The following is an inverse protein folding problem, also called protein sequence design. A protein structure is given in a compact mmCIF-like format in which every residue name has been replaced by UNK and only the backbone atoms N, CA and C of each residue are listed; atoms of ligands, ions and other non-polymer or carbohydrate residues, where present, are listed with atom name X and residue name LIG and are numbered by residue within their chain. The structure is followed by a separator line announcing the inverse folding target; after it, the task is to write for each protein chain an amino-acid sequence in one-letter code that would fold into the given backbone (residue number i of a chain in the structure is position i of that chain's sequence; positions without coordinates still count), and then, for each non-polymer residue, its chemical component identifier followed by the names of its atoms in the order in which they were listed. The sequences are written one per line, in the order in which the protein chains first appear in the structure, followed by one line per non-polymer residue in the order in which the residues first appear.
data_IF_389151882472
#
_entry.id   IF_389151882472
#
_cell.length_a   1.000
_cell.length_b   1.000
_cell.length_c   1.000
_cell.angle_alpha   90.00
_cell.angle_beta   90.00
_cell.angle_gamma   90.00
#
_symmetry.space_group_name_H-M   'P 1'
#
loop_
_entity.id
_entity.type
_entity.pdbx_description
1 polymer ?
#
# COMPACT_ATOMS: atom_id res chain seq x y z
N UNK A 1 57.17 -7.03 13.80
CA UNK A 1 55.43 -7.01 14.83
C UNK A 1 54.44 -7.33 14.40
N UNK A 2 54.05 -8.36 14.27
CA UNK A 2 52.95 -9.24 13.40
C UNK A 2 51.61 -8.89 13.50
N UNK A 3 51.21 -8.04 12.87
CA UNK A 3 49.19 -8.33 13.05
C UNK A 3 49.04 -9.35 12.84
N UNK A 4 48.04 -9.56 13.73
CA UNK A 4 47.18 -11.21 13.63
C UNK A 4 45.96 -10.59 12.94
N UNK A 5 45.65 -10.68 11.91
CA UNK A 5 44.57 -11.14 11.21
C UNK A 5 43.22 -12.34 11.60
N UNK A 6 42.47 -11.21 12.57
CA UNK A 6 41.33 -12.13 12.78
C UNK A 6 40.27 -12.56 12.08
N UNK A 7 40.66 -13.67 11.85
CA UNK A 7 39.60 -14.68 10.50
C UNK A 7 38.84 -15.44 11.49
N UNK A 8 37.37 -14.60 11.28
CA UNK A 8 35.45 -14.36 11.58
C UNK A 8 35.62 -15.65 11.74
N UNK A 9 35.44 -16.53 12.55
CA UNK A 9 34.89 -18.16 12.81
C UNK A 9 33.42 -18.28 12.32
N UNK A 10 33.11 -18.87 11.08
CA UNK A 10 31.56 -19.54 10.94
C UNK A 10 31.34 -19.70 11.64
N UNK A 11 29.84 -19.88 12.08
CA UNK A 11 28.90 -20.54 13.34
C UNK A 11 28.81 -22.00 13.24
N UNK A 12 29.51 -22.61 14.65
CA UNK A 12 29.53 -24.02 14.74
C UNK A 12 28.32 -24.47 14.27
N UNK A 13 27.86 -25.67 13.18
CA UNK A 13 26.40 -26.20 12.93
C UNK A 13 26.22 -27.37 14.16
N UNK A 14 24.62 -26.76 14.60
CA UNK A 14 23.79 -27.68 15.71
C UNK A 14 24.04 -28.60 15.57
N UNK A 15 24.60 -29.96 16.26
CA UNK A 15 24.48 -31.20 16.09
C UNK A 15 22.99 -31.65 15.82
N UNK A 16 22.32 -32.02 15.21
CA UNK A 16 21.32 -32.97 15.21
C UNK A 16 19.89 -33.27 14.02
N UNK A 17 20.50 -31.90 13.56
CA UNK A 17 18.57 -31.92 12.32
C UNK A 17 19.78 -32.84 10.88
N UNK A 18 19.21 -34.01 10.40
CA UNK A 18 20.07 -33.76 8.92
C UNK A 18 19.49 -32.93 8.04
N UNK A 19 20.86 -33.06 7.24
CA UNK A 19 21.00 -31.57 6.30
C UNK A 19 20.27 -32.15 5.24
N UNK A 20 19.11 -31.38 4.71
CA UNK A 20 17.84 -31.75 3.90
C UNK A 20 19.01 -31.97 2.10
N UNK A 21 18.63 -33.15 2.07
CA UNK A 21 18.89 -33.59 0.89
C UNK A 21 19.00 -32.59 -0.47
N UNK A 22 20.13 -32.59 -1.45
CA UNK A 22 20.29 -32.11 -2.73
C UNK A 22 18.85 -33.05 -3.60
N UNK A 23 18.27 -31.26 -4.30
CA UNK A 23 17.65 -32.57 -5.35
C UNK A 23 17.80 -32.99 -6.20
N UNK A 24 17.30 -33.50 -7.31
CA UNK A 24 17.66 -34.21 -8.06
C UNK A 24 17.71 -33.06 -9.52
N UNK A 25 18.89 -33.01 -10.50
CA UNK A 25 18.65 -32.63 -11.47
C UNK A 25 17.77 -32.06 -12.45
N UNK A 26 17.18 -33.22 -12.35
CA UNK A 26 15.88 -33.58 -13.39
C UNK A 26 14.40 -32.81 -12.87
N UNK A 27 14.23 -33.01 -11.40
CA UNK A 27 13.31 -32.33 -10.91
C UNK A 27 13.62 -30.47 -10.61
N UNK A 28 14.66 -30.42 -10.49
CA UNK A 28 15.41 -28.89 -10.38
C UNK A 28 14.68 -28.56 -11.48
N UNK A 29 14.97 -29.03 -13.01
CA UNK A 29 14.82 -28.33 -13.93
C UNK A 29 13.19 -28.45 -14.47
N UNK A 30 12.89 -29.40 -13.99
CA UNK A 30 11.40 -29.34 -13.69
C UNK A 30 10.19 -27.99 -13.42
N UNK A 31 11.17 -28.12 -11.87
CA UNK A 31 10.88 -27.14 -10.97
C UNK A 31 11.02 -25.56 -11.80
N UNK A 32 12.20 -25.30 -12.33
CA UNK A 32 12.55 -23.91 -13.21
C UNK A 32 11.39 -24.37 -14.18
N UNK A 33 11.55 -25.14 -15.04
CA UNK A 33 10.40 -24.95 -16.28
C UNK A 33 8.72 -24.28 -16.03
N UNK A 34 8.20 -24.93 -14.71
CA UNK A 34 6.69 -25.18 -14.33
C UNK A 34 6.85 -23.66 -13.09
N UNK A 35 8.00 -22.90 -13.37
CA UNK A 35 8.14 -21.77 -12.29
C UNK A 35 7.66 -21.81 -11.07
N UNK A 36 8.42 -23.16 -10.42
CA UNK A 36 7.78 -23.69 -8.76
C UNK A 36 8.78 -22.68 -7.85
N UNK A 37 9.27 -21.77 -8.39
CA UNK A 37 10.52 -21.17 -7.36
C UNK A 37 9.95 -21.26 -5.67
N UNK A 38 9.26 -21.63 -5.20
CA UNK A 38 8.94 -21.94 -3.65
C UNK A 38 9.14 -23.61 -3.46
N UNK A 39 8.33 -24.52 -4.17
CA UNK A 39 8.45 -25.58 -4.44
C UNK A 39 10.08 -25.83 -4.56
N UNK A 40 10.65 -25.21 -5.39
CA UNK A 40 12.16 -25.68 -5.07
C UNK A 40 13.32 -25.29 -4.12
N UNK A 41 12.78 -24.33 -3.21
CA UNK A 41 13.12 -23.80 -2.46
C UNK A 41 13.08 -24.49 -1.20
N UNK A 42 12.12 -25.27 -1.09
CA UNK A 42 12.02 -25.43 0.50
C UNK A 42 11.54 -27.37 0.30
N UNK A 43 11.16 -27.75 -1.23
CA UNK A 43 11.63 -28.94 -1.16
C UNK A 43 12.31 -30.12 -0.55
N UNK A 44 13.98 -29.67 -0.62
CA UNK A 44 14.51 -30.63 0.40
C UNK A 44 14.10 -30.37 1.75
N UNK A 45 13.96 -29.26 2.18
CA UNK A 45 13.38 -29.66 3.59
C UNK A 45 11.93 -30.57 4.43
N UNK A 46 11.06 -30.25 3.01
CA UNK A 46 9.72 -30.95 3.32
C UNK A 46 10.23 -32.60 2.91
N UNK A 47 10.93 -33.01 2.06
CA UNK A 47 11.41 -34.29 1.95
C UNK A 47 11.74 -34.48 3.00
N UNK A 48 12.98 -34.29 3.68
CA UNK A 48 13.99 -34.36 4.71
C UNK A 48 12.82 -34.94 6.10
N UNK A 49 11.63 -34.04 6.34
CA UNK A 49 10.73 -34.33 7.18
C UNK A 49 9.96 -35.07 6.99
N UNK A 50 9.17 -35.50 5.77
CA UNK A 50 8.44 -36.23 5.04
C UNK A 50 9.19 -37.91 5.63
N UNK A 51 10.34 -38.29 5.24
CA UNK A 51 10.70 -39.04 5.45
C UNK A 51 11.30 -39.44 6.93
N UNK A 52 11.58 -38.28 7.76
CA UNK A 52 11.49 -38.55 9.14
C UNK A 52 10.30 -38.85 9.83
N UNK A 53 9.10 -38.32 9.01
CA UNK A 53 7.55 -38.16 9.73
C UNK A 53 7.19 -39.74 9.14
N UNK A 54 7.63 -40.18 8.60
CA UNK A 54 6.64 -41.51 7.52
C UNK A 54 5.57 -40.95 6.89
N UNK A 55 5.74 -39.60 6.23
CA UNK A 55 4.06 -39.01 5.77
C UNK A 55 3.78 -40.05 4.01
N UNK A 56 3.11 -40.00 4.29
CA UNK A 56 2.37 -40.67 2.96
C UNK A 56 2.77 -39.89 1.41
N UNK A 57 2.56 -40.15 0.24
CA UNK A 57 2.99 -39.47 -0.83
C UNK A 57 2.24 -38.29 -0.74
N UNK A 58 0.57 -38.20 -0.97
CA UNK A 58 0.05 -37.62 -0.95
C UNK A 58 -0.09 -36.40 0.07
N UNK A 59 0.53 -36.31 1.15
CA UNK A 59 0.74 -35.20 2.04
C UNK A 59 2.00 -34.81 2.07
N UNK A 60 2.86 -35.26 1.52
CA UNK A 60 4.44 -34.59 0.35
C UNK A 60 4.11 -33.39 -0.63
N UNK A 61 2.97 -34.44 -1.55
CA UNK A 61 2.51 -33.18 -2.52
C UNK A 61 1.55 -31.97 -1.83
N UNK A 62 0.79 -32.51 -0.92
CA UNK A 62 -0.06 -31.26 -0.54
C UNK A 62 0.90 -30.12 0.32
N UNK A 63 1.80 -31.00 0.71
CA UNK A 63 2.84 -29.58 1.73
C UNK A 63 3.44 -28.87 0.94
N UNK A 64 4.17 -28.94 -0.17
CA UNK A 64 4.91 -28.49 -0.97
C UNK A 64 3.75 -27.90 -1.94
N UNK A 65 2.58 -28.24 -2.39
CA UNK A 65 1.60 -26.96 -3.09
C UNK A 65 1.71 -26.32 -2.11
N UNK A 66 0.98 -26.38 -0.62
CA UNK A 66 0.73 -25.05 0.09
C UNK A 66 1.72 -24.23 0.26
N UNK A 67 3.31 -24.58 0.67
CA UNK A 67 4.13 -23.50 0.57
C UNK A 67 4.04 -23.18 -0.78
N UNK A 68 4.04 -23.38 -1.99
CA UNK A 68 3.90 -22.75 -3.40
C UNK A 68 2.93 -21.61 -3.21
N UNK A 69 2.16 -21.71 -3.27
CA UNK A 69 0.34 -21.45 -2.85
C UNK A 69 1.23 -20.17 -1.95
N UNK A 70 1.04 -20.57 -0.76
CA UNK A 70 1.72 -18.75 0.37
C UNK A 70 2.11 -18.14 -0.10
N UNK A 71 4.07 -19.06 -0.68
CA UNK A 71 4.92 -18.42 -1.06
C UNK A 71 4.71 -17.14 -2.36
N UNK A 72 3.56 -17.81 -3.17
CA UNK A 72 3.27 -16.42 -4.34
C UNK A 72 2.39 -15.90 -4.06
N UNK A 73 1.32 -16.21 -2.97
CA UNK A 73 0.34 -15.10 -2.17
C UNK A 73 1.72 -14.19 -1.66
N UNK A 74 2.38 -14.54 -0.47
CA UNK A 74 3.92 -13.43 0.14
C UNK A 74 4.25 -12.75 -1.45
N UNK A 75 4.57 -13.29 -2.06
CA UNK A 75 5.62 -12.38 -3.37
C UNK A 75 4.54 -11.22 -4.26
N UNK A 76 2.88 -12.08 -4.61
CA UNK A 76 2.04 -10.99 -4.78
C UNK A 76 1.91 -9.73 -4.21
N UNK A 77 1.52 -10.44 -2.88
CA UNK A 77 1.42 -9.18 -1.38
C UNK A 77 2.55 -8.26 -1.28
N UNK A 78 3.80 -8.29 -1.72
CA UNK A 78 4.76 -7.88 -1.37
C UNK A 78 5.09 -6.53 -2.90
N UNK A 79 4.80 -7.38 -3.52
CA UNK A 79 4.84 -6.82 -5.31
C UNK A 79 3.83 -5.46 -5.48
N UNK A 80 2.74 -5.55 -4.89
CA UNK A 80 1.11 -5.13 -4.76
C UNK A 80 1.76 -3.93 -3.54
N UNK A 81 2.39 -4.26 -2.57
CA UNK A 81 2.33 -3.15 -1.34
C UNK A 81 3.56 -2.40 -1.64
N UNK A 82 5.02 -2.84 -2.66
CA UNK A 82 5.87 -2.25 -3.30
C UNK A 82 5.31 -0.88 -4.42
N UNK A 83 4.37 -1.63 -5.24
CA UNK A 83 3.90 -0.94 -6.35
C UNK A 83 2.99 0.42 -6.23
N UNK A 84 2.32 0.18 -4.66
CA UNK A 84 1.23 1.08 -3.99
C UNK A 84 2.11 2.42 -3.40
N UNK A 85 3.34 2.67 -3.40
CA UNK A 85 3.80 3.68 -3.06
C UNK A 85 3.85 4.39 -1.81
N UNK A 86 3.45 3.45 -0.85
CA UNK A 86 2.85 4.24 0.38
C UNK A 86 3.82 4.98 1.12
N UNK A 87 3.54 5.96 1.83
CA UNK A 87 5.20 7.11 2.29
C UNK A 87 5.50 6.25 3.40
N UNK A 88 4.80 6.03 4.24
CA UNK A 88 5.30 5.74 5.58
C UNK A 88 5.09 4.27 6.45
N UNK A 89 4.42 3.44 5.74
CA UNK A 89 3.80 2.25 6.16
C UNK A 89 2.39 2.05 7.17
N UNK A 90 2.15 2.74 7.58
CA UNK A 90 0.87 3.39 8.73
C UNK A 90 0.06 1.97 8.19
N UNK A 91 -0.55 1.15 9.17
CA UNK A 91 -1.47 0.44 9.10
C UNK A 91 -2.35 0.38 10.35
N UNK A 92 -3.48 -0.45 10.48
CA UNK A 92 -4.93 -0.55 11.68
C UNK A 92 -4.05 -1.08 13.06
N UNK A 93 -3.29 -1.32 13.25
CA UNK A 93 -2.64 -1.82 14.47
C UNK A 93 -1.91 -0.69 15.17
N UNK A 94 -1.55 0.44 14.25
CA UNK A 94 -1.10 1.73 14.83
C UNK A 94 -2.10 2.64 14.72
N UNK A 95 -3.58 2.61 14.58
CA UNK A 95 -4.47 3.19 14.46
C UNK A 95 -5.28 3.22 16.20
N UNK A 96 -5.33 4.40 16.48
CA UNK A 96 -6.26 4.74 17.31
C UNK A 96 -7.71 5.07 17.33
N UNK A 97 -8.69 4.33 17.42
CA UNK A 97 -10.08 4.90 16.94
C UNK A 97 -10.69 5.90 17.65
N UNK A 98 -10.48 5.82 19.21
CA UNK A 98 -10.80 6.75 20.18
C UNK A 98 -10.16 8.19 19.71
N UNK A 99 -8.71 8.35 19.05
CA UNK A 99 -8.55 9.29 19.39
C UNK A 99 -9.20 10.30 17.37
N UNK A 100 -9.53 9.89 16.60
CA UNK A 100 -10.19 10.00 15.87
C UNK A 100 -11.77 10.71 16.00
N UNK A 101 -12.17 11.88 15.32
CA UNK A 101 -13.83 12.45 15.59
C UNK A 101 -14.22 11.61 13.99
N UNK A 102 -13.94 10.75 13.93
CA UNK A 102 -14.50 9.80 12.59
C UNK A 102 -15.19 8.72 13.63
N UNK A 103 -16.82 8.58 13.74
CA UNK A 103 -18.13 6.97 14.11
C UNK A 103 -16.97 6.17 14.33
N UNK A 104 -16.61 5.24 15.33
CA UNK A 104 -16.27 3.70 15.54
C UNK A 104 -16.97 2.98 14.22
N UNK A 105 -18.19 3.09 13.78
CA UNK A 105 -19.42 2.60 13.19
C UNK A 105 -18.66 2.74 12.00
N UNK A 106 -18.38 4.13 11.76
CA UNK A 106 -17.96 4.22 10.31
C UNK A 106 -16.42 3.78 9.77
N UNK A 107 -15.85 4.38 10.99
CA UNK A 107 -14.26 3.82 10.52
C UNK A 107 -14.00 1.69 10.46
N UNK A 108 -15.23 1.22 10.95
CA UNK A 108 -15.38 -0.32 10.65
C UNK A 108 -16.00 -0.61 9.56
N UNK A 109 -17.36 0.45 8.78
CA UNK A 109 -17.39 0.53 7.44
C UNK A 109 -16.38 0.69 6.13
N UNK A 110 -15.58 1.30 6.89
CA UNK A 110 -14.48 1.64 5.82
C UNK A 110 -13.37 0.71 5.81
N UNK A 111 -13.21 0.04 6.49
CA UNK A 111 -12.31 -1.18 6.65
C UNK A 111 -13.30 -2.51 5.93
N UNK A 112 -14.80 -2.55 5.85
CA UNK A 112 -14.81 -3.64 4.60
C UNK A 112 -14.29 -3.54 3.06
N UNK A 113 -14.29 -2.18 2.99
CA UNK A 113 -13.91 -1.93 1.32
C UNK A 113 -14.51 -2.35 0.40
N UNK A 114 -15.72 -2.59 1.05
CA UNK A 114 -17.28 -2.30 -0.18
C UNK A 114 -17.67 -1.61 -0.87
N UNK A 115 -17.11 -0.09 -0.20
CA UNK A 115 -16.71 1.03 -1.06
C UNK A 115 -16.16 0.82 -1.99
N UNK A 116 -14.96 0.29 -2.10
CA UNK A 116 -14.08 0.22 -3.13
C UNK A 116 -14.44 -0.50 -4.62
N UNK A 117 -15.31 -1.49 -4.05
CA UNK A 117 -15.96 -2.59 -4.86
C UNK A 117 -17.26 -1.90 -5.70
N UNK A 118 -18.11 -1.03 -4.45
CA UNK A 118 -18.86 -0.39 -5.40
C UNK A 118 -18.13 1.03 -6.18
N UNK A 119 -17.10 0.97 -6.51
CA UNK A 119 -16.73 2.61 -7.15
C UNK A 119 -17.23 3.81 -6.39
N UNK A 120 -16.86 3.86 -5.28
CA UNK A 120 -17.29 4.91 -4.40
C UNK A 120 -16.40 5.73 -4.05
N UNK A 121 -16.09 6.80 -4.27
CA UNK A 121 -14.84 7.81 -3.67
C UNK A 121 -15.09 7.91 -2.19
N UNK A 122 -13.38 8.19 -1.55
CA UNK A 122 -13.47 8.52 -0.19
C UNK A 122 -12.92 10.05 -0.16
N UNK A 123 -13.28 11.13 0.69
CA UNK A 123 -12.70 12.04 0.83
C UNK A 123 -12.90 12.04 2.44
N UNK A 124 -11.40 12.54 3.18
CA UNK A 124 -11.18 12.58 3.87
C UNK A 124 -10.39 14.10 4.24
N UNK A 125 -11.33 15.06 4.96
CA UNK A 125 -11.36 16.56 4.88
C UNK A 125 -10.82 17.16 6.21
N UNK A 126 -10.68 18.30 6.88
CA UNK A 126 -10.38 18.93 8.25
C UNK A 126 -9.11 19.39 8.28
N UNK A 127 -8.56 19.90 9.66
CA UNK A 127 -7.54 20.66 9.85
C UNK A 127 -5.97 19.51 9.92
N UNK A 128 -4.64 19.96 9.75
CA UNK A 128 -3.48 18.77 9.78
C UNK A 128 -3.47 18.65 11.34
N UNK A 129 -3.24 17.14 10.85
CA UNK A 129 -2.96 16.46 12.16
C UNK A 129 -3.56 15.50 12.75
N UNK A 130 -4.93 15.83 12.31
CA UNK A 130 -6.59 14.70 12.76
C UNK A 130 -6.21 13.77 12.24
N UNK A 131 -5.51 13.23 11.24
CA UNK A 131 -4.83 11.11 11.23
C UNK A 131 -5.65 11.38 9.61
N UNK A 132 -5.91 12.13 8.89
CA UNK A 132 -6.35 12.06 7.63
C UNK A 132 -5.78 11.17 6.82
N UNK A 133 -4.43 11.40 6.39
CA UNK A 133 -3.30 10.79 5.55
C UNK A 133 -3.03 9.59 6.19
N UNK A 134 -3.23 9.29 7.59
CA UNK A 134 -3.02 8.17 8.27
C UNK A 134 -3.98 7.19 7.88
N UNK A 135 -5.22 7.15 8.23
CA UNK A 135 -6.47 6.59 7.64
C UNK A 135 -6.53 5.62 6.41
N UNK A 136 -5.77 7.15 5.57
CA UNK A 136 -5.83 6.66 4.27
C UNK A 136 -5.07 5.54 3.91
N UNK A 137 -4.15 5.65 4.78
CA UNK A 137 -3.00 4.66 4.19
C UNK A 137 -2.49 3.23 4.97
N UNK A 138 -3.77 3.61 6.47
CA UNK A 138 -3.57 1.80 6.62
C UNK A 138 -5.02 1.69 5.99
N UNK A 139 -6.01 2.37 5.21
CA UNK A 139 -6.79 1.43 4.51
C UNK A 139 -6.34 1.08 3.03
N UNK A 140 -5.52 1.79 2.70
CA UNK A 140 -4.42 1.11 1.22
C UNK A 140 -4.03 0.22 1.61
N UNK A 141 -3.05 -0.03 3.06
CA UNK A 141 -2.49 -0.97 2.74
C UNK A 141 -3.07 -2.20 3.35
N UNK A 142 -4.17 -1.94 4.05
CA UNK A 142 -5.88 -3.06 4.39
C UNK A 142 -5.88 -3.43 2.64
N UNK A 143 -6.15 -2.51 1.71
CA UNK A 143 -6.53 -3.38 0.77
C UNK A 143 -5.61 -4.21 -0.35
N UNK A 144 -4.20 -3.90 -0.21
CA UNK A 144 -3.70 -4.54 -0.69
C UNK A 144 -3.02 -6.03 -0.15
N UNK A 145 -3.43 -5.71 1.32
CA UNK A 145 -3.76 -7.24 2.24
C UNK A 145 -4.91 -8.10 1.48
N UNK A 146 -6.06 -7.44 1.15
CA UNK A 146 -6.83 -8.22 0.83
C UNK A 146 -7.14 -8.17 -0.68
N UNK A 147 -5.84 -7.74 -1.40
CA UNK A 147 -5.43 -8.33 -2.43
C UNK A 147 -5.62 -6.89 -3.70
N UNK A 148 -6.20 -5.80 -3.43
CA UNK A 148 -6.19 -5.35 -4.66
C UNK A 148 -4.98 -4.26 -4.94
N UNK A 149 -4.89 -3.85 -5.55
CA UNK A 149 -4.30 -2.99 -6.10
C UNK A 149 -4.32 -1.76 -6.10
N UNK A 150 -3.36 -0.95 -5.12
CA UNK A 150 -3.40 0.53 -4.85
C UNK A 150 -2.35 1.31 -5.38
N UNK A 151 -2.83 2.73 -5.65
CA UNK A 151 -1.99 3.50 -6.17
C UNK A 151 -1.85 4.86 -5.22
N UNK A 152 -0.26 5.12 -4.49
CA UNK A 152 -0.40 6.42 -3.75
C UNK A 152 0.09 7.59 -3.98
N UNK A 153 -0.13 8.82 -4.21
CA UNK A 153 -0.12 9.94 -4.98
C UNK A 153 0.13 10.85 -3.44
N UNK A 154 0.66 12.00 -3.65
CA UNK A 154 0.51 13.19 -3.47
C UNK A 154 -0.13 14.35 -4.49
N UNK A 155 -0.87 15.74 -4.36
CA UNK A 155 -1.25 16.30 -5.17
C UNK A 155 0.35 16.89 -6.05
N UNK A 156 1.06 16.96 -5.47
CA UNK A 156 2.52 17.60 -6.23
C UNK A 156 2.71 16.28 -7.20
N UNK A 157 2.74 14.56 -6.48
CA UNK A 157 3.40 13.90 -7.80
C UNK A 157 2.75 13.91 -8.51
N UNK A 158 1.01 13.86 -9.11
CA UNK A 158 0.16 14.26 -9.70
C UNK A 158 0.89 15.13 -10.49
N UNK A 159 1.06 16.60 -9.97
CA UNK A 159 1.82 17.81 -11.01
C UNK A 159 3.10 17.21 -11.98
N UNK A 160 4.10 16.39 -11.26
CA UNK A 160 5.20 16.02 -11.17
C UNK A 160 4.93 14.89 -13.09
N UNK A 161 3.68 14.11 -12.82
CA UNK A 161 3.66 13.29 -13.35
C UNK A 161 2.75 13.72 -14.81
N UNK A 162 2.23 15.06 -14.71
CA UNK A 162 2.06 15.74 -15.77
C UNK A 162 2.78 16.33 -16.30
N UNK A 163 3.74 17.01 -15.76
CA UNK A 163 4.79 17.55 -16.51
C UNK A 163 5.63 16.27 -17.40
N UNK A 164 6.33 15.72 -16.93
CA UNK A 164 7.18 14.64 -17.63
C UNK A 164 6.12 13.92 -18.76
N UNK A 165 5.23 13.99 -18.45
CA UNK A 165 3.95 13.27 -19.85
C UNK A 165 3.73 14.49 -20.55
N UNK A 166 3.80 15.18 -20.74
CA UNK A 166 2.84 16.66 -21.32
C UNK A 166 4.79 17.10 -22.18
N UNK A 167 5.51 16.33 -22.12
CA UNK A 167 6.60 16.77 -23.49
C UNK A 167 6.42 15.93 -24.50
N UNK A 168 5.82 14.18 -24.04
CA UNK A 168 5.69 13.15 -25.35
C UNK A 168 4.45 13.12 -25.87
N UNK A 169 3.49 13.87 -25.21
CA UNK A 169 1.93 13.71 -25.33
C UNK A 169 1.35 12.53 -24.98
N UNK A 170 2.10 11.84 -23.95
CA UNK A 170 1.79 10.50 -23.57
C UNK A 170 0.71 10.53 -21.78
N UNK A 171 0.39 11.94 -21.40
CA UNK A 171 -0.14 12.07 -20.26
C UNK A 171 -1.64 11.10 -20.17
N UNK A 172 -2.54 11.27 -21.08
CA UNK A 172 -3.34 10.12 -21.50
C UNK A 172 -3.32 8.72 -21.04
N UNK A 173 -1.94 8.04 -21.14
CA UNK A 173 -1.39 7.18 -21.12
C UNK A 173 -0.95 6.97 -19.35
N UNK A 174 -0.34 7.79 -19.59
CA UNK A 174 -0.13 7.64 -18.23
C UNK A 174 -1.07 7.70 -16.61
N UNK A 175 -2.03 8.14 -17.00
CA UNK A 175 -3.41 7.99 -16.20
C UNK A 175 -3.89 6.97 -16.17
N UNK A 176 -4.15 6.28 -17.59
CA UNK A 176 -5.05 4.95 -17.56
C UNK A 176 -3.96 4.06 -16.91
N UNK A 177 -2.62 4.00 -16.70
CA UNK A 177 -1.55 3.20 -16.29
C UNK A 177 -1.85 3.47 -14.82
N UNK A 178 -2.06 4.61 -14.18
CA UNK A 178 -2.74 4.94 -12.54
C UNK A 178 -4.06 3.94 -12.61
N UNK A 179 -4.95 4.13 -13.46
CA UNK A 179 -6.12 3.37 -13.47
C UNK A 179 -6.25 2.18 -13.56
N UNK A 180 -4.77 0.93 -13.26
CA UNK A 180 -4.76 -0.16 -12.78
C UNK A 180 -4.57 -0.62 -11.52
N UNK A 181 -4.55 0.57 -10.31
CA UNK A 181 -5.18 0.15 -9.30
C UNK A 181 -6.79 -0.05 -9.23
N UNK A 182 -6.95 -0.58 -8.20
CA UNK A 182 -8.74 -0.31 -7.96
C UNK A 182 -9.00 0.63 -7.18
N UNK A 183 -7.96 1.25 -6.21
CA UNK A 183 -8.01 2.51 -5.24
C UNK A 183 -6.74 3.28 -5.47
N UNK A 184 -7.33 4.63 -6.26
CA UNK A 184 -5.92 5.44 -5.92
C UNK A 184 -6.36 6.51 -4.88
N UNK A 185 -5.50 6.79 -3.85
CA UNK A 185 -5.10 7.71 -2.79
C UNK A 185 -4.31 8.84 -3.76
N UNK A 186 -4.98 9.78 -3.44
CA UNK A 186 -4.58 11.56 -3.33
C UNK A 186 -4.54 12.58 -2.05
N UNK A 187 -3.24 12.18 -1.32
CA UNK A 187 -3.03 12.65 -0.21
C UNK A 187 -2.00 14.56 -0.33
N UNK A 188 -2.50 14.87 1.07
CA UNK A 188 -2.31 16.39 0.83
C UNK A 188 -2.76 17.71 0.10
N UNK A 189 -4.08 17.41 0.33
CA UNK A 189 -4.66 18.58 -0.68
C UNK A 189 -5.19 19.88 -0.11
N UNK A 190 -4.41 21.06 -0.56
CA UNK A 190 -4.69 22.52 0.06
C UNK A 190 -3.95 22.57 0.94
N UNK A 191 -2.44 22.26 1.65
CA UNK A 191 -1.86 22.64 2.74
C UNK A 191 -0.86 23.90 1.67
N UNK A 192 -0.42 23.78 0.95
CA UNK A 192 0.41 24.78 -0.21
C UNK A 192 -0.54 25.13 -1.61
N UNK A 193 0.35 25.95 -2.05
CA UNK A 193 -0.23 26.70 -3.84
C UNK A 193 0.09 25.45 -4.39
N UNK A 194 -1.17 25.39 -4.94
CA UNK A 194 -1.08 24.35 -6.17
C UNK A 194 -0.62 24.68 -7.57
N UNK A 195 -0.04 24.25 -8.18
CA UNK A 195 0.56 24.65 -9.49
C UNK A 195 -0.93 23.96 -10.39
N UNK A 196 -0.52 24.79 -11.55
CA UNK A 196 -1.37 24.34 -12.84
C UNK A 196 -1.44 22.84 -13.03
N UNK A 197 -0.16 22.26 -13.31
CA UNK A 197 0.00 20.76 -13.46
C UNK A 197 -0.79 19.74 -12.55
N UNK A 198 -0.27 19.76 -11.45
CA UNK A 198 -1.36 19.59 -9.88
C UNK A 198 -2.70 19.58 -10.06
N UNK A 199 -3.00 20.75 -10.03
CA UNK A 199 -4.59 20.80 -10.43
C UNK A 199 -5.49 19.70 -11.39
N UNK A 200 -4.52 20.00 -12.71
CA UNK A 200 -4.84 19.26 -14.09
C UNK A 200 -4.79 18.11 -14.11
N UNK A 201 -3.53 17.31 -12.82
CA UNK A 201 -3.67 15.73 -12.40
C UNK A 201 -4.68 15.86 -12.04
N UNK A 202 -5.21 16.03 -10.89
CA UNK A 202 -6.38 15.62 -9.84
C UNK A 202 -7.78 15.50 -10.45
N UNK A 203 -7.89 16.96 -11.83
CA UNK A 203 -8.89 16.49 -12.38
C UNK A 203 -8.85 15.61 -13.24
N UNK A 204 -7.70 15.51 -14.59
CA UNK A 204 -7.73 14.03 -14.96
C UNK A 204 -7.63 13.07 -14.27
N UNK A 205 -7.25 12.36 -13.02
CA UNK A 205 -7.26 11.56 -12.32
C UNK A 205 -8.65 11.18 -12.06
N UNK A 206 -9.84 11.87 -11.36
CA UNK A 206 -11.10 12.23 -11.10
C UNK A 206 -11.90 11.80 -12.18
N UNK A 207 -11.59 12.34 -13.23
CA UNK A 207 -12.34 12.43 -14.50
C UNK A 207 -12.44 11.04 -15.10
N UNK A 208 -11.05 10.74 -15.16
CA UNK A 208 -10.32 9.09 -15.87
C UNK A 208 -10.95 7.78 -14.89
N UNK A 209 -11.10 8.05 -13.62
CA UNK A 209 -11.88 7.44 -12.54
C UNK A 209 -13.12 7.02 -12.85
N UNK A 210 -14.12 8.44 -12.86
CA UNK A 210 -15.76 8.16 -12.43
C UNK A 210 -16.30 7.16 -13.26
N UNK A 211 -17.10 6.73 -12.07
CA UNK A 211 -17.73 5.30 -12.29
C UNK A 211 -17.13 4.14 -12.96
N UNK A 212 -15.76 4.21 -12.83
CA UNK A 212 -14.80 2.94 -13.22
C UNK A 212 -13.47 2.59 -12.38
N UNK A 213 -13.39 3.18 -11.19
CA UNK A 213 -12.60 3.31 -10.49
C UNK A 213 -12.59 4.27 -8.58
N UNK A 214 -12.18 3.45 -7.91
CA UNK A 214 -12.46 4.52 -6.50
C UNK A 214 -11.27 5.81 -6.61
N UNK A 215 -11.48 6.78 -5.85
CA UNK A 215 -10.07 7.70 -5.29
C UNK A 215 -10.62 7.97 -4.09
N UNK A 216 -9.42 7.70 -3.05
CA UNK A 216 -9.51 8.65 -1.89
C UNK A 216 -8.52 9.53 -1.96
N UNK A 217 -8.98 10.80 -1.14
CA UNK A 217 -8.41 12.35 -1.14
C UNK A 217 -8.54 12.12 0.36
N UNK A 218 -7.34 12.77 0.49
CA UNK A 218 -7.17 13.82 2.28
C UNK A 218 -6.74 15.45 1.87
N UNK A 219 -7.94 16.30 2.35
CA UNK A 219 -7.69 17.22 2.43
C UNK A 219 -7.41 18.00 3.34
N UNK A 220 -6.83 19.71 3.28
CA UNK A 220 -7.05 20.62 4.50
C UNK A 220 -8.26 21.37 4.24
N UNK A 221 -8.73 20.97 2.92
CA UNK A 221 -10.25 21.82 2.42
C UNK A 221 -11.09 21.04 2.38
N UNK A 222 -12.11 21.89 2.33
CA UNK A 222 -13.34 20.82 2.44
C UNK A 222 -13.54 20.89 0.38
N UNK A 223 -13.87 20.04 -0.26
CA UNK A 223 -14.12 19.69 -2.12
C UNK A 223 -14.81 21.33 -2.23
N UNK A 224 -15.78 21.36 -1.77
CA UNK A 224 -16.49 22.93 -1.82
C UNK A 224 -15.76 24.07 -2.02
N UNK A 225 -14.43 24.41 -1.49
CA UNK A 225 -13.25 25.01 -1.96
C UNK A 225 -12.64 24.70 -2.57
N UNK A 226 -12.55 23.52 -3.36
CA UNK A 226 -11.47 23.67 -4.65
C UNK A 226 -11.00 24.59 -5.57
N UNK A 227 -12.11 25.58 -5.64
CA UNK A 227 -12.05 26.90 -6.93
C UNK A 227 -11.10 27.92 -6.17
N UNK A 228 -9.97 27.31 -4.61
CA UNK A 228 -8.83 28.22 -4.46
C UNK A 228 -8.05 27.42 -4.55
N UNK A 229 -7.70 26.07 -5.28
CA UNK A 229 -7.20 25.51 -5.76
C UNK A 229 -6.59 25.41 -6.76
N UNK A 230 -7.97 25.28 -7.95
CA UNK A 230 -7.65 25.37 -9.19
C UNK A 230 -8.75 26.03 -9.88
N UNK A 231 -9.28 26.60 -11.26
CA UNK A 231 -10.10 27.41 -12.02
C UNK A 231 -11.34 26.88 -11.69
N UNK A 232 -12.73 27.95 -11.10
CA UNK A 232 -13.78 27.85 -11.24
C UNK A 232 -14.18 26.50 -11.67
N UNK A 233 -13.59 26.48 -13.18
CA UNK A 233 -14.73 25.65 -14.24
C UNK A 233 -14.04 24.15 -14.01
N UNK A 234 -13.12 23.95 -13.48
CA UNK A 234 -12.23 22.93 -13.39
C UNK A 234 -12.36 22.36 -11.71
N UNK A 235 -12.94 23.33 -10.86
CA UNK A 235 -12.79 22.85 -9.61
C UNK A 235 -14.75 22.67 -9.68
N UNK A 236 -15.27 22.67 -10.16
CA UNK A 236 -16.77 22.59 -10.39
C UNK A 236 -16.97 20.97 -11.13
N UNK A 237 -15.82 20.94 -12.03
CA UNK A 237 -16.41 19.19 -12.88
C UNK A 237 -15.95 18.34 -12.24
N UNK A 238 -14.73 18.71 -11.51
CA UNK A 238 -13.49 17.48 -10.90
C UNK A 238 -14.59 17.34 -9.36
N UNK A 239 -14.81 18.81 -8.48
CA UNK A 239 -16.05 18.09 -7.24
C UNK A 239 -16.87 17.33 -7.71
N UNK A 240 -17.99 17.78 -8.86
CA UNK A 240 -19.60 17.00 -9.32
C UNK A 240 -19.08 15.50 -9.32
N UNK A 241 -17.57 15.04 -9.99
CA UNK A 241 -17.74 13.85 -10.17
C UNK A 241 -17.00 13.22 -9.19
N UNK A 242 -16.22 14.12 -8.58
CA UNK A 242 -15.55 13.28 -6.84
C UNK A 242 -16.73 12.72 -6.48
N UNK A 243 -17.84 13.66 -5.85
CA UNK A 243 -18.73 13.86 -5.00
C UNK A 243 -20.10 13.17 -5.06
N UNK A 244 -20.09 12.48 -6.53
CA UNK A 244 -21.33 11.97 -6.81
C UNK A 244 -22.02 10.77 -6.01
N UNK A 245 -20.32 10.06 -6.44
CA UNK A 245 -20.69 8.51 -5.24
C UNK A 245 -19.73 8.72 -4.58
N UNK A 246 -19.50 9.50 -3.08
CA UNK A 246 -18.87 9.59 -2.18
C UNK A 246 -19.29 9.22 -0.99
N UNK A 247 -18.21 9.02 -0.32
CA UNK A 247 -18.32 9.08 1.39
C UNK A 247 -17.54 10.47 1.53
N UNK A 248 -18.18 11.72 2.33
CA UNK A 248 -17.06 12.50 2.52
C UNK A 248 -17.29 12.91 4.56
N UNK A 249 -16.20 12.88 4.49
CA UNK A 249 -15.52 13.07 6.28
C UNK A 249 -14.73 14.20 6.39
N UNK A 250 -15.75 15.09 7.68
CA UNK A 250 -14.59 16.33 8.21
C UNK A 250 -14.14 16.18 9.42
N UNK A 251 -13.09 15.99 9.64
CA UNK A 251 -12.22 15.74 10.32
C UNK A 251 -12.42 16.97 11.62
N UNK A 252 -12.48 16.91 12.79
CA UNK A 252 -12.44 18.35 13.85
C UNK A 252 -11.25 17.80 14.53
N UNK A 253 -10.64 18.52 15.95
CA UNK A 253 -10.11 18.28 16.73
C UNK A 253 -8.61 18.75 16.89
N UNK A 254 -7.93 18.51 18.32
CA UNK A 254 -6.67 18.97 18.05
C UNK A 254 -5.48 17.72 17.04
N UNK A 255 -3.92 18.66 17.09
CA UNK A 255 -3.18 17.66 16.06
C UNK A 255 -3.23 16.45 16.83
N UNK A 256 -3.19 15.72 16.84
CA UNK A 256 -2.80 14.09 17.19
C UNK A 256 -0.83 13.93 17.30
N UNK A 257 -0.59 14.36 16.30
CA UNK A 257 0.95 14.84 16.55
C UNK A 257 1.58 15.31 17.65
N UNK A 258 0.99 16.62 17.62
CA UNK A 258 1.45 17.82 18.84
C UNK A 258 0.54 16.98 20.02
N UNK A 259 -0.52 16.20 20.32
CA UNK A 259 -0.72 15.86 21.79
C UNK A 259 0.00 14.76 21.61
N UNK A 260 0.76 13.57 21.40
CA UNK A 260 1.58 13.13 21.60
C UNK A 260 2.96 13.66 21.52
N UNK A 261 3.07 14.86 20.83
CA UNK A 261 4.83 15.48 21.30
C UNK A 261 4.35 15.90 22.68
N UNK A 262 3.41 17.15 23.54
CA UNK A 262 3.42 17.40 24.39
C UNK A 262 3.51 16.16 25.51
N UNK A 263 2.82 14.83 25.51
CA UNK A 263 2.99 13.74 26.00
C UNK A 263 4.48 13.04 26.16
N UNK A 264 5.37 13.49 25.26
CA UNK A 264 6.47 13.03 24.99
C UNK A 264 6.64 11.88 23.86
N UNK A 265 5.77 11.61 23.73
CA UNK A 265 6.02 10.39 22.34
C UNK A 265 6.87 10.87 21.38
N UNK A 266 7.35 10.27 21.20
CA UNK A 266 8.53 10.66 19.94
C UNK A 266 8.92 11.90 20.32
N UNK A 267 9.31 12.55 21.02
CA UNK A 267 10.23 13.66 21.47
C UNK A 267 11.44 12.80 22.24
N UNK A 268 12.37 12.70 21.95
CA UNK A 268 13.88 12.28 22.88
C UNK A 268 14.76 13.45 22.92
N UNK A 269 15.11 13.68 24.64
CA UNK A 269 16.21 15.00 24.05
C UNK A 269 17.38 14.47 23.66
N UNK A 270 17.84 14.90 23.28
CA UNK A 270 19.42 14.70 22.83
C UNK A 270 20.24 14.21 23.76
N UNK A 271 20.71 13.87 24.25
CA UNK A 271 21.85 13.87 25.76
C UNK A 271 23.18 13.51 25.01
#
# INVERSE_FOLDING_TARGET
MSAATRTRQAPVPAVGVPSAPAMPDDVQALLHRLRLPHIRRHAPDVIATAKAQRWEPVEVLRALLVEEAAGRERSALATRRAGAGFPTGKTFDAWNPAASSIPAPTQQALRTLEWVHRRENLVVCGPSGTGKTFLLEALGQHAVEQGLRVAWFTLEDLGTLLRRHRADDSVTKAIARVLRADLVVCDDIGLLPVSQDAAEGLYRLVDAAYEKRSVAISSNLHPAAFDELMPKTLATATVGRLLHHAHVFQTSGESVRQAQALAGQGVSPLS
#
